data_IF_926163755652
#
_entry.id   IF_926163755652
#
_cell.length_a   1.000
_cell.length_b   1.000
_cell.length_c   1.000
_cell.angle_alpha   90.00
_cell.angle_beta   90.00
_cell.angle_gamma   90.00
#
_symmetry.space_group_name_H-M   'P 1'
#
loop_
_entity.id
_entity.type
_entity.pdbx_description
1 polymer ?
#
# COMPACT_ATOMS: atom_id res chain seq x y z
N UNK A 1 -9.40 -14.75 18.29
CA UNK A 1 -8.56 -13.57 17.75
C UNK A 1 -6.99 -13.84 18.87
N UNK A 2 -5.60 -14.29 18.27
CA UNK A 2 -4.39 -14.44 18.90
C UNK A 2 -3.76 -12.93 18.63
N UNK A 3 -3.62 -11.93 20.04
CA UNK A 3 -2.76 -10.95 19.51
C UNK A 3 -1.40 -10.91 19.14
N UNK A 4 -1.00 -12.04 19.94
CA UNK A 4 0.43 -12.57 20.06
C UNK A 4 0.83 -12.70 18.12
N UNK A 5 -0.24 -13.49 17.58
CA UNK A 5 0.34 -13.70 16.11
C UNK A 5 -0.14 -12.75 14.92
N UNK A 6 -0.80 -11.75 15.99
CA UNK A 6 -1.07 -10.54 15.08
C UNK A 6 0.31 -9.23 15.32
N UNK A 7 0.36 -9.27 15.88
CA UNK A 7 1.61 -8.28 16.44
C UNK A 7 3.25 -9.02 15.69
N UNK A 8 3.34 -10.15 16.01
CA UNK A 8 4.06 -10.99 15.42
C UNK A 8 4.43 -10.55 13.94
N UNK A 9 3.50 -11.00 12.89
CA UNK A 9 3.20 -10.84 11.82
C UNK A 9 2.80 -9.36 11.14
N UNK A 10 2.72 -8.59 11.72
CA UNK A 10 2.79 -7.07 11.57
C UNK A 10 3.97 -6.59 11.64
N UNK A 11 5.08 -6.88 12.84
CA UNK A 11 6.51 -6.72 12.86
C UNK A 11 7.05 -7.20 11.48
N UNK A 12 7.02 -8.28 11.55
CA UNK A 12 7.58 -9.12 10.38
C UNK A 12 7.20 -8.44 8.90
N UNK A 13 6.08 -7.82 8.48
CA UNK A 13 6.15 -6.64 7.52
C UNK A 13 6.42 -5.59 7.57
N UNK A 14 6.56 -5.41 8.88
CA UNK A 14 7.49 -4.02 8.77
C UNK A 14 9.23 -3.74 9.23
N UNK A 15 9.76 -5.42 9.08
CA UNK A 15 10.90 -5.94 9.32
C UNK A 15 12.25 -4.76 8.70
N UNK A 16 12.63 -4.42 9.48
CA UNK A 16 13.92 -3.42 9.04
C UNK A 16 14.95 -3.81 7.26
N UNK A 17 14.76 -2.70 6.65
CA UNK A 17 15.13 -2.46 5.27
C UNK A 17 14.52 -3.39 3.97
N UNK A 18 13.08 -4.00 4.87
CA UNK A 18 11.77 -4.45 3.59
C UNK A 18 11.03 -3.51 4.13
N UNK A 19 10.07 -3.70 2.62
CA UNK A 19 8.27 -3.28 2.99
C UNK A 19 7.70 -3.82 1.82
N UNK A 20 6.39 -3.87 1.66
CA UNK A 20 5.35 -4.40 1.17
C UNK A 20 5.34 -4.23 -0.53
N UNK A 21 4.94 -5.33 -1.76
CA UNK A 21 4.92 -5.13 -2.88
C UNK A 21 2.84 -5.09 -2.96
N UNK A 22 2.77 -4.08 -3.55
CA UNK A 22 1.13 -3.89 -3.79
C UNK A 22 1.17 -4.05 -4.94
N UNK A 23 0.72 -5.54 -5.42
CA UNK A 23 0.43 -6.50 -6.66
C UNK A 23 -1.31 -6.68 -6.53
N UNK A 24 -2.05 -6.00 -5.93
CA UNK A 24 -3.54 -6.21 -5.70
C UNK A 24 -4.18 -5.08 -7.02
N UNK A 25 -3.55 -5.33 -8.15
CA UNK A 25 -4.23 -4.83 -8.87
C UNK A 25 -5.35 -5.22 -9.68
N UNK A 26 -6.59 -4.91 -9.07
CA UNK A 26 -7.81 -5.54 -9.80
C UNK A 26 -7.89 -5.71 -11.71
N UNK A 27 -8.64 -6.59 -12.07
CA UNK A 27 -8.15 -7.10 -13.44
C UNK A 27 -8.35 -5.89 -14.40
N UNK A 28 -9.52 -4.62 -14.03
CA UNK A 28 -9.44 -3.44 -14.81
C UNK A 28 -8.10 -2.40 -14.83
N UNK A 29 -8.05 -2.26 -13.03
CA UNK A 29 -6.60 -1.61 -13.18
C UNK A 29 -5.39 -2.07 -13.75
N UNK A 30 -5.17 -3.43 -13.87
CA UNK A 30 -4.37 -3.74 -14.12
C UNK A 30 -4.24 -4.03 -15.91
N UNK A 31 -5.69 -3.96 -16.41
CA UNK A 31 -5.73 -3.83 -18.03
C UNK A 31 -5.14 -2.56 -17.97
N UNK A 32 -5.61 -1.32 -17.44
CA UNK A 32 -4.66 0.07 -17.87
C UNK A 32 -3.36 0.42 -17.48
N UNK A 33 -3.37 -0.38 -17.22
CA UNK A 33 -1.38 -0.49 -17.01
C UNK A 33 -1.17 -1.52 -18.24
N UNK A 34 -1.30 -3.03 -18.55
CA UNK A 34 -1.07 -3.34 -19.93
C UNK A 34 -1.24 -2.28 -21.14
N UNK A 35 -2.92 -1.54 -21.11
CA UNK A 35 -3.08 -0.93 -22.32
C UNK A 35 -2.07 0.04 -22.68
N UNK A 36 -1.26 0.75 -21.75
CA UNK A 36 0.37 1.97 -21.79
C UNK A 36 1.26 1.33 -22.76
N UNK A 37 1.29 -0.19 -22.54
CA UNK A 37 2.30 -0.74 -23.24
C UNK A 37 1.46 -1.27 -24.58
N UNK A 38 0.27 -0.98 -25.15
CA UNK A 38 -0.16 -1.72 -26.34
C UNK A 38 -0.60 -2.84 -26.01
N UNK A 39 -0.72 -3.45 -24.60
CA UNK A 39 -0.51 -5.01 -24.63
C UNK A 39 -2.27 -5.45 -24.22
N UNK A 40 -2.71 -6.22 -24.37
CA UNK A 40 -4.06 -7.02 -24.17
C UNK A 40 -4.17 -7.26 -22.53
N UNK A 41 -5.94 -7.31 -22.08
CA UNK A 41 -5.95 -7.70 -20.24
C UNK A 41 -5.95 -8.91 -20.67
N UNK A 42 -5.44 -9.56 -20.59
CA UNK A 42 -5.67 -11.12 -20.31
C UNK A 42 -5.05 -12.05 -19.41
N UNK A 43 -5.08 -13.10 -19.30
CA UNK A 43 -5.32 -13.72 -17.80
C UNK A 43 -3.87 -14.14 -18.01
N UNK A 44 -3.47 -14.58 -19.01
CA UNK A 44 -2.23 -15.14 -18.83
C UNK A 44 -1.07 -14.02 -19.11
N UNK A 45 -1.05 -12.61 -19.52
CA UNK A 45 -0.30 -11.90 -19.54
C UNK A 45 -0.26 -11.25 -17.61
N UNK A 46 -1.43 -11.09 -17.52
CA UNK A 46 -1.45 -10.52 -15.66
C UNK A 46 -0.72 -11.37 -14.65
N UNK A 47 -1.36 -12.46 -15.22
CA UNK A 47 -0.64 -14.15 -14.83
C UNK A 47 1.56 -14.11 -14.74
N UNK A 48 1.51 -13.73 -15.95
CA UNK A 48 3.11 -14.07 -15.98
C UNK A 48 3.58 -12.88 -15.59
N UNK A 49 3.26 -11.48 -16.04
CA UNK A 49 3.67 -10.69 -14.76
C UNK A 49 4.00 -10.50 -13.54
N UNK A 50 2.67 -10.86 -12.72
CA UNK A 50 2.98 -11.72 -11.67
C UNK A 50 4.14 -12.47 -11.04
N UNK A 51 4.21 -13.78 -11.91
CA UNK A 51 5.20 -14.66 -11.97
C UNK A 51 6.70 -14.02 -12.10
N UNK A 52 6.70 -12.94 -13.15
CA UNK A 52 7.85 -12.31 -13.24
C UNK A 52 8.50 -11.52 -12.02
N UNK A 53 7.34 -11.03 -11.07
CA UNK A 53 8.06 -10.41 -9.78
C UNK A 53 8.48 -11.42 -8.78
N UNK A 54 7.37 -12.49 -8.71
CA UNK A 54 7.62 -12.95 -7.34
C UNK A 54 8.73 -13.96 -7.69
N UNK A 55 9.02 -14.50 -8.28
CA UNK A 55 10.27 -15.05 -8.85
C UNK A 55 11.49 -14.48 -9.53
N UNK A 56 11.63 -13.40 -8.84
CA UNK A 56 12.82 -12.92 -8.82
C UNK A 56 13.40 -13.06 -8.24
N UNK A 57 15.07 -13.10 -8.23
CA UNK A 57 15.98 -13.39 -6.84
C UNK A 57 16.14 -12.57 -6.57
N UNK A 58 16.28 -12.64 -4.73
CA UNK A 58 17.44 -11.68 -4.05
C UNK A 58 15.63 -10.84 -3.84
N UNK A 59 14.75 -10.67 -4.41
CA UNK A 59 13.30 -9.92 -3.84
C UNK A 59 13.22 -10.09 -2.29
N UNK A 60 13.24 -11.12 -1.62
CA UNK A 60 12.57 -11.64 -0.18
C UNK A 60 14.28 -10.84 0.45
N UNK A 61 14.96 -10.18 -0.14
CA UNK A 61 15.57 -9.15 1.08
C UNK A 61 15.06 -7.90 1.39
N UNK A 62 14.31 -7.46 -0.06
CA UNK A 62 13.84 -6.18 0.00
C UNK A 62 12.26 -6.04 0.67
N UNK A 63 11.34 -7.44 0.30
CA UNK A 63 10.24 -7.29 -0.07
C UNK A 63 9.79 -7.79 1.11
N UNK A 64 8.98 -7.72 2.42
CA UNK A 64 8.69 -8.55 3.44
C UNK A 64 7.15 -9.19 2.92
N UNK A 65 6.18 -8.46 2.49
CA UNK A 65 4.95 -9.23 2.22
C UNK A 65 4.70 -8.52 0.95
N UNK A 66 3.79 -9.58 0.34
CA UNK A 66 2.82 -9.15 -1.12
C UNK A 66 1.24 -8.97 -1.05
N UNK A 67 0.57 -8.05 -1.52
CA UNK A 67 -0.42 -7.89 -1.20
C UNK A 67 -1.13 -8.43 -2.66
N UNK A 68 -2.15 -9.06 -2.34
CA UNK A 68 -2.83 -10.01 -3.93
C UNK A 68 -4.26 -9.26 -4.56
N UNK A 69 -4.37 -9.55 -5.10
CA UNK A 69 -5.93 -9.26 -5.94
C UNK A 69 -6.47 -11.07 -5.55
N UNK A 70 -7.88 -11.30 -5.27
CA UNK A 70 -8.34 -12.32 -5.42
C UNK A 70 -8.22 -13.38 -6.53
N UNK A 71 -7.55 -12.46 -7.98
CA UNK A 71 -7.26 -13.71 -9.22
C UNK A 71 -6.71 -14.55 -8.76
N UNK A 72 -4.67 -13.63 -8.40
CA UNK A 72 -3.54 -13.87 -8.04
C UNK A 72 -3.68 -14.81 -7.13
N UNK A 73 -4.27 -15.06 -5.59
CA UNK A 73 -4.48 -15.45 -4.66
C UNK A 73 -4.81 -16.87 -4.94
N UNK A 74 -5.49 -17.25 -5.85
CA UNK A 74 -6.27 -18.51 -6.57
C UNK A 74 -5.12 -19.30 -7.85
N UNK A 75 -4.18 -18.20 -8.30
CA UNK A 75 -3.69 -18.76 -9.55
C UNK A 75 -2.45 -19.21 -9.30
N UNK A 76 -1.78 -20.20 -10.50
CA UNK A 76 -0.75 -20.98 -10.34
C UNK A 76 0.44 -19.82 -11.16
N UNK A 77 1.23 -20.29 -11.09
CA UNK A 77 2.07 -19.93 -11.85
C UNK A 77 2.75 -21.38 -12.94
N UNK A 78 3.37 -20.99 -14.04
CA UNK A 78 3.70 -21.77 -14.81
C UNK A 78 4.30 -23.30 -14.99
N UNK A 79 5.00 -23.31 -13.66
CA UNK A 79 5.34 -24.71 -13.19
C UNK A 79 4.28 -25.12 -12.23
N UNK A 80 3.71 -24.61 -12.35
CA UNK A 80 2.06 -25.29 -11.37
C UNK A 80 1.96 -25.41 -9.99
N UNK A 81 3.01 -24.41 -9.18
CA UNK A 81 2.94 -24.29 -7.68
C UNK A 81 2.08 -23.10 -7.81
N UNK A 82 1.22 -22.98 -6.94
CA UNK A 82 0.31 -21.47 -6.38
C UNK A 82 1.62 -20.23 -6.38
N UNK A 83 0.99 -19.24 -6.47
CA UNK A 83 1.44 -17.93 -6.39
C UNK A 83 2.07 -17.83 -4.99
N UNK A 84 1.34 -18.28 -3.92
CA UNK A 84 1.14 -18.47 -2.77
C UNK A 84 2.68 -19.33 -2.17
N UNK A 85 2.54 -20.53 -2.85
CA UNK A 85 3.40 -21.23 -2.06
C UNK A 85 5.11 -20.42 -2.72
N UNK A 86 4.93 -19.99 -3.82
CA UNK A 86 6.00 -19.09 -4.28
C UNK A 86 6.74 -18.51 -3.34
N UNK A 87 5.59 -17.23 -2.82
CA UNK A 87 6.21 -16.35 -1.88
C UNK A 87 7.04 -16.82 -0.44
N UNK A 88 5.76 -17.67 0.18
CA UNK A 88 6.10 -18.68 1.17
C UNK A 88 7.74 -19.29 1.02
N UNK A 89 7.62 -19.89 0.20
CA UNK A 89 9.08 -20.61 0.02
C UNK A 89 10.50 -19.56 -0.23
N UNK A 90 10.24 -18.05 -0.22
CA UNK A 90 10.78 -16.94 -0.04
C UNK A 90 11.26 -16.72 1.30
N UNK A 91 10.10 -16.95 2.16
CA UNK A 91 10.04 -16.73 3.31
C UNK A 91 9.34 -14.71 3.22
N UNK A 92 8.27 -14.68 2.17
CA UNK A 92 7.42 -13.34 1.79
C UNK A 92 5.89 -13.48 1.94
N UNK A 93 5.20 -12.81 2.71
CA UNK A 93 4.39 -13.07 3.70
C UNK A 93 3.45 -12.36 2.50
N UNK A 94 1.97 -13.48 2.17
CA UNK A 94 0.91 -13.23 1.31
C UNK A 94 -0.14 -12.80 2.14
N UNK A 95 -0.43 -11.24 1.49
CA UNK A 95 -1.70 -10.81 1.71
C UNK A 95 -2.87 -10.58 0.80
N UNK A 96 -3.85 -9.91 1.04
CA UNK A 96 -4.66 -9.66 0.03
C UNK A 96 -6.00 -9.00 0.43
N UNK A 97 -6.29 -8.01 -1.01
CA UNK A 97 -7.14 -6.66 -1.21
C UNK A 97 -8.09 -7.66 -0.67
N UNK A 98 -9.32 -7.07 0.11
CA UNK A 98 -10.57 -7.69 0.46
C UNK A 98 -11.83 -6.72 0.09
N UNK A 99 -11.52 -5.27 -0.72
CA UNK A 99 -12.39 -4.36 -0.36
C UNK A 99 -13.24 -4.66 -1.64
N UNK A 100 -14.16 -4.19 -1.71
CA UNK A 100 -15.25 -4.11 -2.90
C UNK A 100 -14.85 -3.17 -3.62
N UNK A 101 -13.98 -2.18 -3.53
CA UNK A 101 -14.17 -0.68 -4.24
C UNK A 101 -14.74 0.31 -4.07
N UNK A 102 -14.03 1.26 -3.78
CA UNK A 102 -14.53 3.10 -3.89
C UNK A 102 -15.42 3.39 -4.98
N UNK A 103 -17.10 3.29 -4.54
CA UNK A 103 -18.32 3.89 -4.72
C UNK A 103 -19.00 5.20 -4.94
N UNK A 104 -19.07 6.19 -5.44
CA UNK A 104 -19.45 7.55 -5.50
C UNK A 104 -20.51 7.34 -4.19
N UNK A 105 -20.77 8.05 -3.39
CA UNK A 105 -21.72 8.67 -2.74
C UNK A 105 -23.12 9.12 -3.11
N UNK A 106 -23.67 8.79 -2.95
CA UNK A 106 -24.83 9.28 -3.37
C UNK A 106 -25.76 10.94 -3.07
N UNK A 107 -25.44 11.50 -1.34
CA UNK A 107 -25.36 13.06 -1.09
C UNK A 107 -24.23 13.91 -1.26
N UNK A 108 -23.26 13.51 -1.90
CA UNK A 108 -21.71 13.45 -1.82
C UNK A 108 -21.14 13.72 -2.98
N UNK A 109 -21.22 14.65 -4.02
CA UNK A 109 -20.74 14.69 -5.34
C UNK A 109 -19.34 14.70 -5.51
N UNK A 110 -18.63 13.88 -5.88
CA UNK A 110 -17.32 13.66 -5.95
C UNK A 110 -16.15 12.84 -5.02
N UNK A 111 -17.33 12.29 -4.05
CA UNK A 111 -16.93 11.67 -3.33
C UNK A 111 -17.39 10.31 -3.39
N UNK A 112 -16.00 9.12 -2.24
CA UNK A 112 -16.69 7.91 -2.47
C UNK A 112 -16.19 7.08 -1.04
N UNK A 113 -17.10 5.90 -0.85
CA UNK A 113 -17.44 5.42 0.20
C UNK A 113 -16.76 4.16 -0.40
N UNK A 114 -16.03 2.99 0.57
CA UNK A 114 -15.66 1.99 0.13
C UNK A 114 -16.81 0.90 0.60
N UNK A 115 -17.26 0.02 -0.25
CA UNK A 115 -17.38 -1.03 -0.16
C UNK A 115 -17.04 -2.35 0.35
N UNK A 116 -18.07 -3.51 0.53
CA UNK A 116 -17.08 -4.89 0.77
C UNK A 116 -17.53 -5.39 2.44
N UNK A 117 -17.97 -4.80 2.72
CA UNK A 117 -18.37 -5.00 4.75
C UNK A 117 -18.93 -6.48 4.64
N UNK A 118 -20.35 -6.52 3.39
CA UNK A 118 -21.10 -7.59 3.28
C UNK A 118 -20.22 -9.17 3.45
N UNK A 119 -20.56 -9.94 4.16
CA UNK A 119 -19.58 -11.00 3.85
C UNK A 119 -18.00 -11.18 3.72
N UNK A 120 -17.55 -10.45 5.12
CA UNK A 120 -16.10 -9.53 5.12
C UNK A 120 -15.78 -10.81 5.58
N UNK A 121 -16.33 -11.71 6.70
CA UNK A 121 -15.57 -12.31 7.74
C UNK A 121 -15.29 -13.96 7.06
N UNK A 122 -16.35 -14.43 6.42
CA UNK A 122 -16.20 -15.24 5.34
C UNK A 122 -15.13 -15.41 4.39
N UNK A 123 -15.30 -14.15 3.64
CA UNK A 123 -14.26 -13.93 2.96
C UNK A 123 -12.70 -13.97 3.49
N UNK A 124 -11.89 -13.49 4.62
CA UNK A 124 -11.37 -13.67 5.83
C UNK A 124 -10.81 -14.71 5.84
N UNK A 125 -11.90 -15.42 6.47
CA UNK A 125 -11.95 -16.79 7.30
C UNK A 125 -10.82 -17.76 6.08
N UNK A 126 -11.78 -17.42 4.65
CA UNK A 126 -11.06 -18.49 3.45
C UNK A 126 -10.04 -17.91 2.85
N UNK A 127 -9.81 -16.70 2.62
CA UNK A 127 -8.61 -16.04 2.84
C UNK A 127 -7.20 -16.65 3.63
N UNK A 128 -7.75 -16.47 4.67
CA UNK A 128 -6.50 -17.17 6.00
C UNK A 128 -5.81 -18.98 5.91
N UNK A 129 -6.81 -19.37 4.95
CA UNK A 129 -7.35 -20.90 4.77
C UNK A 129 -6.02 -21.06 3.64
N UNK A 130 -6.29 -19.65 2.24
CA UNK A 130 -5.53 -20.47 1.55
C UNK A 130 -4.32 -19.43 1.33
N UNK A 131 -3.79 -19.18 2.64
CA UNK A 131 -2.24 -19.07 2.98
C UNK A 131 -2.10 -16.97 3.45
N UNK A 132 -3.32 -16.41 3.53
CA UNK A 132 -3.14 -14.57 3.50
C UNK A 132 -2.72 -14.82 5.30
N UNK A 133 -2.04 -13.64 5.65
CA UNK A 133 -1.90 -13.61 6.57
C UNK A 133 -1.76 -12.25 7.05
N UNK A 134 -2.35 -11.27 6.37
CA UNK A 134 -2.48 -9.68 6.17
C UNK A 134 -3.47 -9.58 5.19
N UNK A 135 -4.42 -8.81 5.07
CA UNK A 135 -4.76 -8.07 4.44
C UNK A 135 -5.39 -6.25 3.70
N UNK A 136 -5.92 -5.82 2.92
CA UNK A 136 -5.64 -4.52 2.74
C UNK A 136 -6.83 -4.05 2.40
N UNK A 137 -7.48 -2.70 3.30
CA UNK A 137 -8.59 -2.41 2.76
C UNK A 137 -8.57 -0.68 2.40
N UNK A 138 -8.87 -0.02 1.20
CA UNK A 138 -8.34 1.23 0.62
C UNK A 138 -9.65 2.23 1.03
N UNK A 139 -9.50 3.45 1.74
CA UNK A 139 -11.03 3.98 1.86
C UNK A 139 -10.07 6.08 0.61
N UNK A 140 -10.75 6.01 -0.09
CA UNK A 140 -10.79 7.55 -0.87
C UNK A 140 -11.13 9.26 0.00
N UNK A 141 -10.40 9.25 -0.03
CA UNK A 141 -10.52 10.42 0.08
C UNK A 141 -10.35 11.62 -0.80
N UNK A 142 -11.39 12.15 -1.47
CA UNK A 142 -11.03 13.47 -2.24
C UNK A 142 -10.56 14.73 -1.83
N UNK A 143 -9.98 15.39 -2.59
CA UNK A 143 -9.38 17.01 -1.69
C UNK A 143 -10.14 18.24 -3.15
N UNK A 144 -10.46 18.93 -2.41
CA UNK A 144 -10.74 19.99 -3.97
C UNK A 144 -11.89 20.89 -2.85
N UNK A 145 -12.49 21.65 -3.87
CA UNK A 145 -13.45 22.96 -3.30
C UNK A 145 -14.45 22.20 -2.63
N UNK A 146 -14.64 22.83 -1.48
CA UNK A 146 -15.60 22.06 -0.45
C UNK A 146 -14.97 20.42 0.07
N UNK A 147 -14.24 20.28 -0.65
CA UNK A 147 -14.25 18.40 -0.67
C UNK A 147 -12.71 18.43 0.84
N UNK A 148 -12.56 17.40 1.85
CA UNK A 148 -13.79 16.30 1.50
C UNK A 148 -14.78 16.72 2.78
N UNK A 149 -15.65 16.25 2.74
CA UNK A 149 -17.00 16.60 3.48
C UNK A 149 -16.81 15.46 5.26
N UNK A 150 -17.36 16.38 5.56
CA UNK A 150 -17.23 15.42 7.23
C UNK A 150 -17.97 13.92 7.13
N UNK A 151 -19.18 14.14 6.67
CA UNK A 151 -19.70 12.62 6.26
C UNK A 151 -18.67 12.06 5.87
N UNK A 152 -18.56 12.16 4.66
CA UNK A 152 -17.49 11.03 3.90
C UNK A 152 -16.39 10.86 4.79
N UNK A 153 -15.68 11.63 5.43
CA UNK A 153 -14.57 10.79 6.49
C UNK A 153 -14.83 9.92 7.43
N UNK A 154 -16.42 10.65 7.84
CA UNK A 154 -16.93 9.51 9.05
C UNK A 154 -16.62 8.17 8.44
N UNK A 155 -17.80 8.39 7.15
CA UNK A 155 -17.96 7.06 6.94
C UNK A 155 -16.71 6.00 6.51
N UNK A 156 -16.14 6.48 6.01
CA UNK A 156 -14.42 5.95 5.49
C UNK A 156 -14.05 5.51 6.89
N UNK A 157 -13.84 6.11 7.50
CA UNK A 157 -13.33 5.81 9.01
C UNK A 157 -13.90 4.90 9.86
N UNK A 158 -15.16 4.97 9.55
CA UNK A 158 -16.28 3.64 10.42
C UNK A 158 -15.99 2.84 9.39
N UNK A 159 -16.13 2.76 8.33
CA UNK A 159 -15.98 1.30 7.39
C UNK A 159 -14.62 0.73 7.45
N UNK A 160 -13.23 1.57 7.71
CA UNK A 160 -12.07 0.94 7.74
C UNK A 160 -11.90 0.57 9.18
N UNK A 161 -12.42 0.35 10.31
CA UNK A 161 -12.75 0.29 11.71
C UNK A 161 -13.32 -0.75 11.79
N UNK A 162 -14.59 -1.11 11.20
CA UNK A 162 -14.99 -2.15 11.09
C UNK A 162 -14.51 -3.56 10.07
N UNK A 163 -13.77 -3.32 9.22
CA UNK A 163 -13.14 -4.13 8.10
C UNK A 163 -11.97 -4.50 9.42
N UNK A 164 -10.84 -3.73 9.97
CA UNK A 164 -9.76 -3.87 10.74
C UNK A 164 -10.26 -4.84 11.91
N UNK A 165 -11.55 -4.96 12.72
CA UNK A 165 -12.03 -5.37 13.25
C UNK A 165 -12.14 -7.37 13.21
N UNK A 166 -12.90 -7.18 11.79
CA UNK A 166 -13.12 -8.56 10.92
C UNK A 166 -11.49 -9.43 10.53
N UNK A 167 -10.72 -8.51 10.37
CA UNK A 167 -9.56 -8.77 9.64
C UNK A 167 -8.94 -9.67 11.12
N UNK A 168 -8.80 -8.95 12.12
CA UNK A 168 -7.96 -9.57 13.10
C UNK A 168 -8.72 -10.36 14.05
N UNK A 169 -10.26 -10.65 13.62
CA UNK A 169 -11.13 -11.94 14.50
C UNK A 169 -10.80 -12.78 13.46
N UNK A 170 -10.54 -12.55 12.04
CA UNK A 170 -9.90 -13.75 11.18
C UNK A 170 -8.30 -14.19 11.26
N UNK A 171 -7.88 -13.61 12.01
CA UNK A 171 -6.29 -13.66 12.02
C UNK A 171 -5.68 -13.04 11.22
N UNK A 172 -5.92 -12.11 10.57
CA UNK A 172 -5.54 -11.48 9.69
C UNK A 172 -4.97 -9.90 10.13
N UNK A 173 -3.77 -9.76 9.55
CA UNK A 173 -3.31 -8.59 9.92
C UNK A 173 -3.98 -6.88 9.05
N UNK A 174 -4.77 -6.20 9.72
CA UNK A 174 -5.36 -5.62 8.16
C UNK A 174 -4.46 -4.33 7.96
N UNK A 175 -4.17 -3.08 7.00
CA UNK A 175 -3.83 -2.21 6.26
C UNK A 175 -4.57 -1.58 6.34
N UNK A 176 -4.63 -0.44 6.73
CA UNK A 176 -5.81 0.46 6.94
C UNK A 176 -5.47 1.34 6.17
N UNK A 177 -5.73 1.77 4.82
CA UNK A 177 -5.39 2.49 4.56
C UNK A 177 -6.35 3.64 3.38
N UNK A 178 -6.27 4.91 4.90
CA UNK A 178 -7.09 6.11 4.40
C UNK A 178 -6.01 7.07 3.05
N UNK A 179 -6.69 7.24 1.76
CA UNK A 179 -5.40 7.85 1.03
C UNK A 179 -6.62 8.91 0.36
N UNK A 180 -6.04 10.20 0.73
CA UNK A 180 -6.10 11.58 0.74
C UNK A 180 -5.41 11.62 -0.68
N UNK A 181 -6.25 11.81 -1.58
CA UNK A 181 -5.67 11.74 -2.95
C UNK A 181 -5.00 12.91 -3.15
N UNK A 182 -3.33 12.90 -4.28
CA UNK A 182 -2.77 14.37 -4.15
C UNK A 182 -3.31 14.99 -5.74
N UNK A 183 -4.30 14.72 -6.28
CA UNK A 183 -4.86 14.77 -7.63
C UNK A 183 -5.36 16.57 -7.27
N UNK A 184 -5.76 17.43 -8.20
CA UNK A 184 -5.97 19.00 -8.41
C UNK A 184 -4.47 19.61 -8.30
N UNK A 185 -4.81 21.06 -7.59
CA UNK A 185 -3.70 22.30 -7.22
C UNK A 185 -3.75 22.52 -6.41
N UNK A 186 -3.93 21.91 -4.69
CA UNK A 186 -4.16 22.47 -3.81
C UNK A 186 -2.51 22.11 -2.84
N UNK A 187 -2.61 23.04 -1.84
CA UNK A 187 -1.26 23.32 -1.22
C UNK A 187 -0.60 21.90 -0.67
N UNK A 188 0.44 21.61 -0.35
CA UNK A 188 1.14 20.86 1.09
C UNK A 188 0.40 21.38 2.47
N UNK A 189 0.17 22.17 2.78
CA UNK A 189 -0.45 23.02 3.81
C UNK A 189 -2.11 22.43 3.66
N UNK A 190 -2.94 22.21 2.45
CA UNK A 190 -4.24 21.64 2.60
C UNK A 190 -3.89 20.70 2.36
N UNK A 191 -3.20 19.96 2.06
CA UNK A 191 -2.92 18.00 2.35
C UNK A 191 -2.89 17.77 4.02
N UNK A 192 -2.15 18.47 4.41
CA UNK A 192 -1.73 18.24 6.20
C UNK A 192 -3.12 18.52 6.57
N UNK A 193 -3.88 19.50 6.75
CA UNK A 193 -5.35 19.86 7.20
C UNK A 193 -6.11 18.32 6.73
N UNK A 194 -6.05 18.14 5.91
CA UNK A 194 -7.20 17.13 5.41
C UNK A 194 -6.44 15.75 6.29
N UNK A 195 -5.20 15.62 5.91
CA UNK A 195 -5.05 14.00 6.53
C UNK A 195 -4.92 14.00 7.74
N UNK A 196 -4.85 15.26 8.66
CA UNK A 196 -4.66 15.39 9.89
C UNK A 196 -6.40 14.76 10.91
N UNK A 197 -7.08 15.42 9.73
CA UNK A 197 -8.69 15.37 10.22
C UNK A 197 -8.84 14.07 9.79
N UNK A 198 -8.71 13.27 8.72
CA UNK A 198 -8.69 12.07 7.89
C UNK A 198 -7.86 11.16 9.26
N UNK A 199 -7.04 10.97 9.77
CA UNK A 199 -6.25 10.28 10.71
C UNK A 199 -6.68 9.98 11.98
N UNK A 200 -6.90 11.53 12.07
CA UNK A 200 -7.85 11.69 13.75
C UNK A 200 -9.04 10.88 13.85
N UNK A 201 -9.95 10.94 12.83
CA UNK A 201 -11.25 10.40 12.84
C UNK A 201 -11.09 8.84 12.60
N UNK A 202 -9.84 8.24 11.84
CA UNK A 202 -9.61 6.69 11.63
C UNK A 202 -9.51 6.16 12.71
N UNK A 203 -8.28 6.75 13.61
CA UNK A 203 -7.90 6.18 14.84
C UNK A 203 -8.89 6.97 15.75
N UNK A 204 -9.66 7.49 16.01
CA UNK A 204 -10.99 7.00 17.34
C UNK A 204 -11.85 6.51 15.99
N UNK A 205 -12.28 5.82 15.31
CA UNK A 205 -12.78 4.89 14.73
C UNK A 205 -12.45 3.45 15.22
N UNK A 206 -11.55 3.03 14.95
CA UNK A 206 -10.21 2.23 15.02
C UNK A 206 -10.33 1.82 16.78
N UNK A 207 -10.19 3.01 17.66
CA UNK A 207 -10.57 2.69 19.26
C UNK A 207 -11.79 2.50 19.69
N UNK A 208 -13.04 3.18 18.66
CA UNK A 208 -14.13 2.49 19.36
C UNK A 208 -14.97 1.26 18.86
N UNK A 209 -14.14 0.76 17.69
CA UNK A 209 -13.81 -0.47 17.75
C UNK A 209 -13.12 -1.85 18.09
N UNK A 210 -12.46 -0.97 19.03
CA UNK A 210 -11.86 -1.66 19.68
C UNK A 210 -10.46 -2.85 18.91
N UNK A 211 -10.40 -2.55 17.79
CA UNK A 211 -9.23 -2.68 17.04
C UNK A 211 -8.06 -2.61 18.11
N UNK A 212 -6.91 -3.84 18.14
CA UNK A 212 -5.52 -3.79 18.94
C UNK A 212 -4.44 -3.03 17.63
N UNK A 213 -4.17 -1.99 17.67
CA UNK A 213 -3.14 -1.44 17.19
C UNK A 213 -1.92 -1.85 17.07
N UNK A 214 -1.22 -2.39 18.13
CA UNK A 214 -0.24 -3.73 17.74
C UNK A 214 -0.08 -4.83 16.84
N UNK A 215 -1.56 -4.97 16.76
CA UNK A 215 -1.87 -6.03 15.27
C UNK A 215 -2.05 -5.33 13.96
N UNK A 216 -1.95 -3.90 13.99
CA UNK A 216 -2.43 -2.90 11.95
C UNK A 216 -0.80 -2.77 11.23
N UNK A 217 -0.95 -2.89 10.34
CA UNK A 217 -0.42 -1.29 9.56
C UNK A 217 -1.01 -0.54 9.25
N UNK A 218 -0.87 0.78 9.32
CA UNK A 218 -1.41 2.24 8.67
C UNK A 218 -0.53 2.29 7.29
N UNK A 219 -1.34 2.49 5.99
CA UNK A 219 -1.21 2.81 4.62
C UNK A 219 -1.54 4.48 4.67
N UNK A 220 -1.10 5.44 4.59
CA UNK A 220 -1.50 6.89 4.18
C UNK A 220 -0.76 7.06 3.14
N UNK A 221 -1.09 7.97 2.90
CA UNK A 221 -0.68 8.92 1.72
C UNK A 221 0.54 9.96 2.65
N UNK A 222 1.67 10.38 1.88
CA UNK A 222 2.46 11.41 2.38
C UNK A 222 1.85 12.68 2.20
N UNK A 223 1.89 13.75 3.23
CA UNK A 223 1.49 14.99 3.09
C UNK A 223 2.40 15.65 1.97
N UNK A 224 1.62 15.94 1.07
CA UNK A 224 2.63 16.28 -0.46
C UNK A 224 1.69 17.39 -1.19
N UNK A 225 1.86 18.33 -1.97
CA UNK A 225 1.23 19.22 -3.05
C UNK A 225 0.66 18.59 -3.90
N UNK A 226 -0.53 18.69 -4.50
CA UNK A 226 -1.12 18.57 -5.34
C UNK A 226 -0.14 18.44 -6.54
N UNK A 227 -0.52 17.01 -7.40
CA UNK A 227 0.16 16.66 -8.66
C UNK A 227 0.74 18.26 -9.84
N UNK A 228 -0.76 18.61 -9.78
CA UNK A 228 -0.62 19.89 -11.00
C UNK A 228 -0.49 21.46 -10.25
N UNK A 229 0.00 21.41 -8.63
CA UNK A 229 0.14 22.39 -7.71
C UNK A 229 1.47 23.38 -8.95
N UNK A 230 1.29 24.49 -8.84
CA UNK A 230 2.51 25.61 -9.50
C UNK A 230 4.06 25.79 -8.53
N UNK A 231 3.22 25.51 -7.33
CA UNK A 231 4.87 25.96 -6.61
C UNK A 231 4.82 24.10 -5.70
N UNK A 232 4.92 22.83 -6.38
CA UNK A 232 5.08 21.67 -5.73
C UNK A 232 6.06 21.55 -4.36
N UNK A 233 5.93 21.19 -3.44
CA UNK A 233 6.57 21.47 -2.38
C UNK A 233 8.20 20.26 -2.14
N UNK A 234 9.19 20.71 -2.12
CA UNK A 234 10.24 19.88 -2.07
C UNK A 234 10.03 18.66 -1.38
N UNK A 235 11.43 17.61 -1.58
CA UNK A 235 11.39 16.77 -0.64
C UNK A 235 11.64 16.73 0.79
N UNK A 236 12.26 17.96 1.54
CA UNK A 236 12.68 17.86 3.08
C UNK A 236 11.07 18.71 3.22
N UNK A 237 10.29 19.15 2.54
CA UNK A 237 9.15 19.43 2.97
C UNK A 237 7.76 18.70 3.49
N UNK A 238 8.12 18.09 1.84
CA UNK A 238 7.43 16.55 2.38
C UNK A 238 7.64 16.45 3.64
N UNK A 239 8.58 15.29 4.11
CA UNK A 239 9.26 14.82 4.71
C UNK A 239 8.77 15.48 6.06
N UNK A 240 8.98 16.93 6.33
CA UNK A 240 8.69 17.69 7.86
C UNK A 240 7.09 17.50 7.66
N UNK A 241 6.39 17.82 6.90
CA UNK A 241 5.15 18.12 7.27
C UNK A 241 4.65 16.45 7.17
N UNK A 242 4.89 15.65 6.72
CA UNK A 242 4.59 14.18 7.16
C UNK A 242 4.60 13.42 8.12
N UNK A 243 5.97 13.98 8.55
CA UNK A 243 6.48 13.36 9.87
C UNK A 243 5.70 14.36 10.79
N UNK A 244 5.32 15.54 10.87
CA UNK A 244 4.69 16.50 11.57
C UNK A 244 3.27 16.19 11.88
N UNK A 245 2.68 15.59 10.79
CA UNK A 245 1.38 14.92 10.85
C UNK A 245 0.98 13.82 11.85
N UNK A 246 2.13 12.98 11.07
CA UNK A 246 2.10 11.50 11.90
C UNK A 246 2.55 11.67 13.04
N UNK A 247 2.96 12.01 13.81
CA UNK A 247 3.37 12.77 15.19
C UNK A 247 2.00 13.49 16.38
N UNK A 248 1.08 13.73 15.15
CA UNK A 248 -0.13 14.40 16.05
C UNK A 248 -1.05 13.38 16.20
N UNK A 249 -1.23 12.51 15.14
CA UNK A 249 -2.49 11.60 14.98
C UNK A 249 -1.98 10.04 15.07
N UNK A 250 -1.09 9.69 14.93
CA UNK A 250 -0.80 8.25 15.10
C UNK A 250 -0.74 8.01 16.26
N UNK A 251 -1.03 6.76 17.25
CA UNK A 251 -0.47 6.32 18.17
C UNK A 251 0.80 5.53 18.12
N UNK A 252 1.80 5.69 19.44
CA UNK A 252 2.81 4.91 19.51
C UNK A 252 2.61 3.46 19.22
N UNK A 253 1.80 3.07 19.50
CA UNK A 253 0.98 1.29 19.73
C UNK A 253 1.63 0.66 18.12
N UNK A 254 0.91 1.51 17.04
CA UNK A 254 0.98 1.22 15.55
C UNK A 254 2.52 0.54 15.04
N UNK A 255 2.62 -1.07 14.59
CA UNK A 255 4.53 -1.35 14.85
C UNK A 255 4.76 -0.35 13.24
N UNK A 256 4.13 -0.44 12.41
CA UNK A 256 4.68 0.65 11.31
C UNK A 256 3.69 1.20 10.39
N UNK A 257 4.26 2.41 9.87
CA UNK A 257 3.55 3.18 8.38
C UNK A 257 4.54 2.83 7.15
N UNK A 258 3.26 1.99 6.57
CA UNK A 258 3.75 1.43 5.08
C UNK A 258 3.33 1.93 3.86
N UNK A 259 4.03 3.82 3.84
CA UNK A 259 2.98 4.76 2.69
C UNK A 259 3.03 4.32 1.26
N UNK A 260 1.73 4.68 0.62
CA UNK A 260 1.44 4.42 -0.22
C UNK A 260 2.15 5.40 -1.40
N UNK A 261 2.22 5.28 -2.52
CA UNK A 261 3.19 6.23 -3.95
C UNK A 261 2.15 7.18 -3.90
N UNK A 262 0.51 6.66 -4.11
CA UNK A 262 0.00 8.03 -4.27
C UNK A 262 -0.16 8.70 -5.98
N UNK A 263 0.85 8.13 -6.43
CA UNK A 263 0.85 8.32 -8.00
C UNK A 263 2.41 9.40 -8.13
N UNK A 264 2.97 9.37 -7.26
CA UNK A 264 4.37 9.59 -7.33
C UNK A 264 5.14 8.97 -8.10
N UNK A 265 6.40 9.31 -8.50
CA UNK A 265 6.90 8.90 -9.68
C UNK A 265 8.45 7.62 -8.53
N UNK A 266 8.49 6.76 -9.00
CA UNK A 266 9.68 6.15 -8.38
C UNK A 266 11.17 6.72 -7.50
N UNK A 267 11.44 7.45 -8.12
CA UNK A 267 12.09 8.23 -7.42
C UNK A 267 12.14 9.48 -6.71
N UNK A 268 10.74 10.21 -6.50
CA UNK A 268 10.18 11.01 -5.64
C UNK A 268 9.69 9.93 -4.16
N UNK A 269 9.17 9.17 -4.66
CA UNK A 269 8.72 8.06 -3.55
C UNK A 269 9.93 7.66 -2.35
N UNK A 270 10.75 7.03 -3.50
CA UNK A 270 12.02 6.95 -3.20
C UNK A 270 12.84 8.02 -1.95
N UNK A 271 13.10 8.72 -2.47
CA UNK A 271 13.53 10.36 -1.91
C UNK A 271 12.70 11.02 -1.10
N UNK A 272 11.65 10.91 -0.82
CA UNK A 272 10.73 11.21 0.05
C UNK A 272 10.99 10.28 1.45
N UNK A 273 10.46 8.98 1.18
CA UNK A 273 10.82 8.18 2.26
C UNK A 273 12.25 7.77 2.67
N UNK A 274 13.38 7.87 2.10
CA UNK A 274 14.92 8.20 2.52
C UNK A 274 14.77 9.68 3.56
N UNK A 275 14.40 10.69 3.53
CA UNK A 275 14.81 12.04 3.92
C UNK A 275 13.25 11.70 5.23
N UNK A 276 12.28 11.36 5.31
CA UNK A 276 11.83 10.94 6.37
C UNK A 276 12.12 10.34 7.46
N UNK A 277 13.03 9.12 7.01
CA UNK A 277 13.89 8.14 8.00
C UNK A 277 15.30 9.18 8.47
N UNK A 278 15.51 9.50 7.26
CA UNK A 278 16.72 10.62 8.10
C UNK A 278 16.53 11.94 8.68
N UNK A 279 15.46 11.91 8.85
CA UNK A 279 15.08 13.35 9.52
C UNK A 279 14.85 12.43 11.05
N UNK A 280 14.99 11.08 11.55
CA UNK A 280 14.89 10.80 12.64
C UNK A 280 13.30 10.01 12.88
N UNK A 281 12.11 9.83 11.83
CA UNK A 281 11.13 8.98 11.91
C UNK A 281 10.07 9.57 13.34
N UNK A 282 9.54 8.58 13.40
CA UNK A 282 8.88 8.40 14.72
C UNK A 282 8.39 7.03 15.72
N UNK A 283 8.10 7.07 16.32
CA UNK A 283 8.01 5.76 17.10
C UNK A 283 7.65 4.12 16.74
N UNK A 284 6.96 4.65 15.24
CA UNK A 284 7.17 3.76 14.65
C UNK A 284 8.24 3.41 13.08
N UNK A 285 8.07 1.87 12.66
CA UNK A 285 8.76 1.86 11.29
C UNK A 285 8.16 2.63 10.41
N UNK A 286 8.56 3.22 9.64
CA UNK A 286 8.47 3.83 8.06
C UNK A 286 9.32 3.20 7.05
N UNK A 287 8.27 2.64 6.20
CA UNK A 287 8.36 2.20 4.89
C UNK A 287 7.45 2.13 4.01
N UNK A 288 7.64 1.14 3.29
CA UNK A 288 6.14 1.22 1.72
C UNK A 288 5.74 0.00 1.41
N UNK A 289 4.03 0.33 1.54
CA UNK A 289 3.52 -0.70 0.76
C UNK A 289 3.35 0.18 -0.79
N UNK A 290 4.05 0.14 -2.04
CA UNK A 290 4.16 0.29 -3.26
C UNK A 290 3.92 -0.61 -4.21
N UNK A 291 2.86 -0.33 -4.91
CA UNK A 291 2.65 -0.46 -6.31
C UNK A 291 3.12 0.15 -7.58
N UNK A 292 2.55 0.84 -8.46
CA UNK A 292 3.44 1.65 -9.24
C UNK A 292 5.31 2.51 -8.87
N UNK A 293 4.81 2.45 -7.96
CA UNK A 293 6.53 3.12 -7.70
C UNK A 293 7.27 1.76 -7.39
N UNK A 294 6.77 0.62 -6.93
CA UNK A 294 7.99 -0.83 -7.59
C UNK A 294 7.68 -1.18 -8.94
N UNK A 295 6.88 -1.38 -9.57
CA UNK A 295 6.53 -2.44 -10.68
C UNK A 295 7.04 -0.99 -12.02
N UNK A 296 6.87 0.46 -12.17
CA UNK A 296 6.62 0.71 -13.05
C UNK A 296 8.00 0.54 -14.39
N UNK A 297 9.23 0.42 -13.60
CA UNK A 297 10.13 0.42 -14.38
C UNK A 297 10.37 -1.26 -15.09
N UNK A 298 9.43 -2.15 -13.97
CA UNK A 298 9.78 -3.50 -14.52
C UNK A 298 8.74 -3.93 -15.39
N UNK A 299 7.51 -3.55 -15.03
CA UNK A 299 6.85 -3.58 -16.11
C UNK A 299 6.97 -3.16 -17.62
N UNK A 300 7.46 -2.03 -17.77
CA UNK A 300 8.13 -1.40 -19.00
C UNK A 300 8.94 -2.31 -19.65
N UNK A 301 10.06 -2.81 -18.70
CA UNK A 301 11.16 -3.59 -19.03
C UNK A 301 10.67 -5.08 -19.96
N UNK A 302 9.71 -5.68 -18.77
CA UNK A 302 9.34 -6.93 -19.28
C UNK A 302 8.09 -7.11 -20.55
N UNK A 303 7.36 -5.64 -21.07
CA UNK A 303 7.04 -5.37 -22.05
C UNK A 303 6.22 -6.46 -22.83
N UNK A 304 5.91 -7.46 -21.83
CA UNK A 304 4.97 -8.74 -22.43
C UNK A 304 5.34 -9.63 -23.10
N UNK A 305 6.77 -9.84 -23.36
CA UNK A 305 7.79 -10.75 -23.44
C UNK A 305 8.53 -11.21 -22.73
N UNK A 306 8.08 -13.09 -22.13
CA UNK A 306 9.65 -13.73 -21.47
C UNK A 306 10.43 -13.43 -21.61
N UNK A 307 10.95 -13.12 -22.78
CA UNK A 307 12.99 -13.19 -23.34
C UNK A 307 13.21 -11.85 -21.84
N UNK A 308 12.28 -10.99 -21.82
CA UNK A 308 12.58 -10.00 -20.79
C UNK A 308 12.57 -10.16 -19.78
N UNK A 309 12.02 -11.67 -18.95
CA UNK A 309 11.45 -11.51 -17.43
C UNK A 309 12.67 -11.56 -16.62
N UNK A 310 14.21 -11.82 -16.93
CA UNK A 310 15.28 -11.08 -16.25
C UNK A 310 15.79 -10.12 -16.13
N UNK A 311 15.78 -9.62 -16.71
CA UNK A 311 15.56 -7.87 -17.01
C UNK A 311 14.54 -7.25 -16.07
N UNK A 312 13.29 -7.12 -16.80
CA UNK A 312 12.44 -6.81 -15.63
C UNK A 312 12.44 -6.97 -14.15
N UNK A 313 12.89 -8.58 -13.63
CA UNK A 313 13.39 -8.73 -12.10
C UNK A 313 14.46 -8.17 -12.06
N UNK A 314 15.86 -7.47 -13.02
CA UNK A 314 16.48 -7.04 -11.94
C UNK A 314 16.13 -5.52 -12.16
N UNK A 315 15.18 -4.87 -12.73
CA UNK A 315 14.35 -3.41 -12.53
C UNK A 315 13.86 -3.42 -11.35
N UNK A 316 13.12 -4.84 -11.43
CA UNK A 316 12.33 -4.14 -10.09
C UNK A 316 13.21 -4.68 -8.44
N UNK A 317 14.16 -5.73 -8.80
CA UNK A 317 15.04 -5.79 -7.36
C UNK A 317 15.69 -4.68 -6.99
N UNK A 318 16.38 -3.99 -8.13
CA UNK A 318 17.10 -2.57 -8.39
C UNK A 318 15.97 -1.46 -7.79
N UNK A 319 14.74 -1.31 -7.62
CA UNK A 319 13.62 -0.50 -6.96
C UNK A 319 13.57 -1.07 -5.74
N UNK A 320 13.30 -2.27 -5.59
CA UNK A 320 13.42 -2.93 -4.32
C UNK A 320 14.49 -2.40 -3.09
N UNK A 321 15.28 -2.70 -3.54
CA UNK A 321 16.74 -2.77 -2.63
C UNK A 321 17.15 -0.87 -2.73
N UNK A 322 16.67 -0.88 -3.34
CA UNK A 322 16.55 1.47 -3.52
C UNK A 322 15.50 1.77 -2.28
N UNK A 323 14.46 1.33 -2.52
CA UNK A 323 13.14 2.04 -1.01
C UNK A 323 13.49 0.81 0.08
N UNK A 324 14.15 -0.13 0.26
CA UNK A 324 15.33 -1.04 1.42
C UNK A 324 16.46 0.25 2.01
N UNK A 325 16.83 0.89 1.20
CA UNK A 325 17.93 1.90 1.63
C UNK A 325 17.54 3.11 2.30
N UNK A 326 16.00 3.45 1.54
CA UNK A 326 15.64 4.90 1.70
C UNK A 326 14.97 4.54 3.50
N UNK A 327 14.59 3.09 3.94
CA UNK A 327 14.09 2.83 4.97
C UNK A 327 15.17 3.26 5.97
N UNK A 328 16.46 3.07 5.76
CA UNK A 328 17.62 3.21 6.57
C UNK A 328 18.23 4.92 6.58
N UNK A 329 17.71 5.75 5.67
CA UNK A 329 18.05 7.09 5.48
C UNK A 329 19.02 7.05 4.17
N UNK A 330 19.59 6.27 4.11
CA UNK A 330 21.17 5.85 3.00
C UNK A 330 20.57 5.98 1.40
N UNK A 331 19.70 6.24 1.17
CA UNK A 331 19.27 6.37 -0.29
C UNK A 331 20.19 7.63 -1.29
N UNK A 332 20.97 7.35 -2.06
CA UNK A 332 21.33 8.68 -2.45
C UNK A 332 21.39 8.06 -4.11
N UNK A 333 21.27 9.98 -4.80
CA UNK A 333 20.73 9.43 -6.21
C UNK A 333 22.01 8.45 -7.36
N UNK A 334 23.35 8.50 -6.70
CA UNK A 334 24.00 7.95 -7.24
C UNK A 334 24.14 6.34 -7.36
N UNK A 335 23.21 5.80 -6.49
CA UNK A 335 22.38 4.44 -6.48
C UNK A 335 21.45 4.29 -7.63
N UNK A 336 20.91 4.92 -8.56
CA UNK A 336 20.01 5.11 -9.18
C UNK A 336 20.89 3.72 -10.43
N UNK A 337 22.05 4.60 -10.75
CA UNK A 337 22.74 4.07 -11.62
C UNK A 337 23.32 2.42 -11.97
#
# INVERSE_FOLDING_TARGET
MDREALEATAHALAAPGKGILAADESTPTMGKRLAQLGLPNELGLRREFRETLFTAPGMEQHISGVILFDETLRQAASDGHSMVEILESQGVIPGIKVDGGAHPMDDAPGEKLTAGLDGLAERCAEYHELGARFDKWRAVIAIGEGLPTSPCVQANADALADYARISQEAGLVPIVEPEVLMDGTHSIGRCYEITECTLNRVFGALADRGVYLPGILLKPNMVISASDAANRAGVDEVASETLRCLKATVPADVPGIMFLSGGQSEVEATAHLNTMNAQGGGPWELSFSYGRALQQSALQTWGGDAVNCAAAQAAFVQRARLNGAARYGRYAAGMEA
#
